data_IF_845078226648
#
_entry.id   IF_845078226648
#
_cell.length_a   1.000
_cell.length_b   1.000
_cell.length_c   1.000
_cell.angle_alpha   90.00
_cell.angle_beta   90.00
_cell.angle_gamma   90.00
#
_symmetry.space_group_name_H-M   'P 1'
#
loop_
_entity.id
_entity.type
_entity.pdbx_description
1 polymer ?
#
# COMPACT_ATOMS: atom_id res chain seq x y z
N UNK A 1 -41.92 60.46 -8.85
CA UNK A 1 -40.99 60.90 -9.86
C UNK A 1 -39.43 60.97 -9.27
N UNK A 2 -39.48 61.98 -8.63
CA UNK A 2 -38.07 62.52 -7.92
C UNK A 2 -37.33 61.17 -7.45
N UNK A 3 -37.86 60.62 -6.77
CA UNK A 3 -37.61 58.94 -5.68
C UNK A 3 -36.93 57.68 -6.91
N UNK A 4 -38.13 57.80 -7.93
CA UNK A 4 -37.28 56.76 -8.53
C UNK A 4 -36.06 57.21 -10.01
N UNK A 5 -36.12 58.58 -9.96
CA UNK A 5 -34.82 59.14 -10.84
C UNK A 5 -33.61 58.85 -10.05
N UNK A 6 -33.57 58.81 -8.72
CA UNK A 6 -32.91 58.25 -7.36
C UNK A 6 -31.84 57.43 -7.74
N UNK A 7 -33.29 56.17 -7.40
CA UNK A 7 -32.86 55.16 -7.58
C UNK A 7 -31.95 54.30 -8.71
N UNK A 8 -32.31 55.22 -9.76
CA UNK A 8 -31.89 54.91 -11.17
C UNK A 8 -30.46 55.22 -11.13
N UNK A 9 -30.10 56.49 -11.05
CA UNK A 9 -28.82 56.59 -10.30
C UNK A 9 -28.27 55.74 -9.35
N UNK A 10 -29.05 55.40 -8.31
CA UNK A 10 -27.77 54.10 -7.35
C UNK A 10 -27.64 52.86 -7.95
N UNK A 11 -29.05 52.75 -8.94
CA UNK A 11 -28.99 51.50 -9.45
C UNK A 11 -27.85 51.08 -10.76
N UNK A 12 -27.73 52.56 -11.06
CA UNK A 12 -26.83 51.90 -12.00
C UNK A 12 -24.83 52.51 -11.75
N UNK A 13 -25.10 53.15 -10.81
CA UNK A 13 -23.41 53.06 -10.28
C UNK A 13 -23.28 51.54 -9.40
N UNK A 14 -24.45 50.80 -9.07
CA UNK A 14 -24.35 49.65 -7.93
C UNK A 14 -23.83 48.64 -9.06
N UNK A 15 -24.59 48.78 -10.61
CA UNK A 15 -24.30 47.65 -11.76
C UNK A 15 -22.82 47.74 -12.18
N UNK A 16 -22.47 49.19 -12.21
CA UNK A 16 -21.22 49.67 -12.89
C UNK A 16 -20.00 48.96 -11.87
N UNK A 17 -20.33 48.99 -10.50
CA UNK A 17 -18.74 48.79 -9.75
C UNK A 17 -19.27 47.43 -9.64
N UNK A 18 -20.57 46.46 -9.55
CA UNK A 18 -20.37 44.90 -9.40
C UNK A 18 -19.99 44.39 -10.55
N UNK A 19 -20.45 44.75 -11.74
CA UNK A 19 -19.59 43.97 -12.89
C UNK A 19 -18.37 44.25 -13.65
N UNK A 20 -17.79 45.17 -12.82
CA UNK A 20 -16.86 44.96 -12.89
C UNK A 20 -15.66 44.47 -11.94
N UNK A 21 -16.06 43.61 -11.13
CA UNK A 21 -15.65 42.78 -10.38
C UNK A 21 -15.98 41.39 -10.59
N UNK A 22 -15.51 40.30 -10.66
CA UNK A 22 -15.69 39.24 -10.95
C UNK A 22 -16.30 38.73 -9.40
N UNK A 23 -17.50 37.87 -9.56
CA UNK A 23 -18.57 37.54 -8.32
C UNK A 23 -18.02 36.66 -7.09
N UNK A 24 -16.36 36.10 -7.44
CA UNK A 24 -15.97 35.98 -6.28
C UNK A 24 -15.59 36.40 -5.05
N UNK A 25 -15.49 37.91 -5.47
CA UNK A 25 -15.11 39.67 -4.71
C UNK A 25 -15.81 39.68 -3.72
N UNK A 26 -17.70 39.05 -4.35
CA UNK A 26 -19.00 39.80 -3.69
C UNK A 26 -19.14 38.83 -2.71
N UNK A 27 -18.53 37.25 -2.97
CA UNK A 27 -19.17 36.35 -2.42
C UNK A 27 -18.17 36.10 -1.38
N UNK A 28 -18.16 36.45 -0.08
CA UNK A 28 -17.08 36.23 1.16
C UNK A 28 -17.67 35.43 1.89
N UNK A 29 -16.93 33.94 1.90
CA UNK A 29 -17.75 32.67 2.74
C UNK A 29 -17.07 32.69 3.95
N UNK A 30 -15.98 33.58 3.80
CA UNK A 30 -14.81 33.96 5.21
C UNK A 30 -15.41 35.39 5.41
N UNK A 31 -15.53 35.55 6.25
CA UNK A 31 -15.75 36.91 7.45
C UNK A 31 -15.00 38.29 7.40
N UNK A 32 -14.98 38.40 5.94
CA UNK A 32 -13.76 39.59 5.23
C UNK A 32 -14.57 40.76 5.71
N UNK A 33 -15.14 41.53 6.49
CA UNK A 33 -16.05 42.76 5.76
C UNK A 33 -15.97 43.68 5.34
N UNK A 34 -13.81 43.69 5.06
CA UNK A 34 -13.56 44.81 4.28
C UNK A 34 -14.00 45.07 2.63
N UNK A 35 -14.00 43.71 2.22
CA UNK A 35 -14.22 43.81 0.53
C UNK A 35 -15.53 44.47 0.08
N UNK A 36 -16.50 43.70 0.62
CA UNK A 36 -17.43 44.54 0.99
C UNK A 36 -17.79 45.89 1.03
N UNK A 37 -17.26 46.37 2.45
CA UNK A 37 -17.32 48.24 2.73
C UNK A 37 -16.77 49.01 1.52
N UNK A 38 -15.40 48.52 1.39
CA UNK A 38 -14.34 49.13 -0.37
C UNK A 38 -15.28 49.03 -1.43
N UNK A 39 -16.12 48.41 -1.97
CA UNK A 39 -17.07 48.28 -2.72
C UNK A 39 -18.76 49.37 -2.63
N UNK A 40 -18.74 49.12 -1.36
CA UNK A 40 -20.24 50.26 -0.83
C UNK A 40 -19.57 51.49 -0.83
N UNK A 41 -18.56 51.86 -0.06
CA UNK A 41 -18.03 53.30 -0.20
C UNK A 41 -17.77 53.79 -1.76
N UNK A 42 -17.31 53.30 -2.39
CA UNK A 42 -16.65 53.22 -3.83
C UNK A 42 -17.98 53.93 -5.07
N UNK A 43 -19.08 52.98 -4.30
CA UNK A 43 -20.87 53.06 -5.21
C UNK A 43 -20.98 54.53 -4.28
N UNK A 44 -21.13 54.36 -2.84
CA UNK A 44 -21.08 56.19 -2.27
C UNK A 44 -20.32 57.53 -3.11
N UNK A 45 -18.78 57.00 -3.56
CA UNK A 45 -17.70 58.43 -3.81
C UNK A 45 -18.30 58.38 -5.31
N UNK A 46 -19.47 57.81 -6.52
CA UNK A 46 -19.15 57.82 -7.75
C UNK A 46 -20.78 58.66 -7.75
N UNK A 47 -21.72 57.95 -7.00
CA UNK A 47 -23.35 57.94 -6.84
C UNK A 47 -23.41 59.80 -6.18
N UNK A 48 -22.51 59.86 -4.88
CA UNK A 48 -22.58 61.43 -4.20
C UNK A 48 -22.83 62.42 -5.21
N UNK A 49 -21.63 62.66 -5.85
CA UNK A 49 -21.52 64.55 -6.40
C UNK A 49 -22.07 64.26 -7.85
N UNK A 50 -23.00 62.96 -8.10
CA UNK A 50 -23.90 63.20 -9.24
C UNK A 50 -25.19 63.86 -8.92
N UNK A 51 -25.59 62.97 -7.80
CA UNK A 51 -26.64 63.09 -6.99
C UNK A 51 -26.87 64.49 -6.04
N UNK A 52 -25.80 65.31 -5.51
CA UNK A 52 -25.85 66.41 -5.20
C UNK A 52 -25.46 67.34 -6.09
N UNK A 53 -24.76 67.59 -7.21
CA UNK A 53 -25.04 68.67 -8.22
C UNK A 53 -26.42 68.75 -9.31
N UNK A 54 -27.36 67.72 -9.28
CA UNK A 54 -28.27 67.39 -9.95
C UNK A 54 -30.24 67.58 -9.04
N UNK A 55 -29.54 67.44 -8.16
CA UNK A 55 -30.90 67.07 -7.13
C UNK A 55 -30.57 67.68 -5.67
N UNK A 56 -29.53 68.41 -5.56
CA UNK A 56 -29.11 68.52 -3.93
C UNK A 56 -29.34 68.14 -3.14
N UNK A 57 -29.21 66.47 -2.98
CA UNK A 57 -29.30 65.65 -1.78
C UNK A 57 -28.20 64.55 -1.66
N UNK A 58 -28.27 65.11 0.25
CA UNK A 58 -26.48 64.13 -0.15
C UNK A 58 -26.93 62.89 0.35
N UNK A 59 -25.98 61.86 -0.11
CA UNK A 59 -26.07 60.55 0.39
C UNK A 59 -25.41 60.22 1.46
N UNK A 60 -25.74 59.83 2.28
CA UNK A 60 -25.00 59.39 3.54
C UNK A 60 -25.16 58.14 3.87
N UNK A 61 -25.55 56.98 3.32
CA UNK A 61 -25.17 55.40 3.23
C UNK A 61 -25.93 54.69 2.34
N UNK A 62 -25.40 53.67 1.82
CA UNK A 62 -26.24 52.94 0.88
C UNK A 62 -25.67 51.63 1.19
N UNK A 63 -26.61 50.55 1.69
CA UNK A 63 -27.40 48.78 2.32
C UNK A 63 -27.25 48.31 1.27
N UNK A 64 -27.27 47.00 0.74
CA UNK A 64 -27.47 45.83 0.34
C UNK A 64 -28.17 45.28 1.03
N UNK A 65 -29.57 44.61 0.58
CA UNK A 65 -30.33 44.36 1.58
C UNK A 65 -30.52 42.77 1.10
N UNK A 66 -30.28 42.07 -0.29
CA UNK A 66 -30.03 41.05 -0.58
C UNK A 66 -29.46 40.54 -1.57
N UNK A 67 -28.57 39.68 -2.22
CA UNK A 67 -27.72 39.79 -3.17
C UNK A 67 -28.85 38.10 -3.41
N UNK A 68 -29.05 37.96 -4.52
CA UNK A 68 -29.80 36.46 -5.21
C UNK A 68 -28.92 36.52 -6.47
N UNK A 69 -28.52 34.63 -6.15
CA UNK A 69 -27.30 34.47 -7.45
C UNK A 69 -28.62 33.86 -8.47
N UNK A 70 -28.50 33.74 -9.61
CA UNK A 70 -29.37 33.09 -10.50
C UNK A 70 -29.63 31.62 -10.59
N UNK A 71 -31.01 31.00 -10.13
CA UNK A 71 -30.44 29.62 -10.07
C UNK A 71 -30.21 28.68 -11.09
N UNK A 72 -29.94 28.89 -12.49
CA UNK A 72 -29.43 28.71 -13.31
C UNK A 72 -27.65 27.92 -13.22
N UNK A 73 -27.38 29.37 -12.37
CA UNK A 73 -26.04 28.89 -11.72
C UNK A 73 -25.52 28.17 -11.17
N UNK A 74 -26.54 27.29 -10.26
CA UNK A 74 -26.45 26.69 -8.89
C UNK A 74 -26.22 25.36 -9.62
N UNK A 75 -26.65 24.93 -10.24
CA UNK A 75 -26.73 23.41 -10.89
C UNK A 75 -25.40 22.93 -11.43
N UNK A 76 -24.80 23.88 -12.37
CA UNK A 76 -23.44 24.06 -13.55
C UNK A 76 -22.41 23.82 -12.13
N UNK A 77 -22.59 24.83 -10.41
CA UNK A 77 -21.50 24.96 -9.87
C UNK A 77 -21.37 23.22 -9.13
N UNK A 78 -22.66 22.57 -8.64
CA UNK A 78 -22.59 21.59 -7.86
C UNK A 78 -22.54 20.37 -8.66
N UNK A 79 -22.91 20.49 -10.03
CA UNK A 79 -22.68 18.98 -10.99
C UNK A 79 -20.95 19.76 -10.78
N UNK A 80 -20.38 20.42 -11.30
CA UNK A 80 -18.28 20.57 -11.03
C UNK A 80 -17.76 20.00 -9.99
N UNK A 81 -18.99 20.33 -8.72
CA UNK A 81 -18.35 19.67 -7.14
C UNK A 81 -18.24 18.42 -6.82
N UNK A 82 -19.66 17.78 -7.90
CA UNK A 82 -19.87 16.09 -7.85
C UNK A 82 -18.37 15.67 -8.75
N UNK A 83 -17.72 16.05 -9.77
CA UNK A 83 -17.04 15.71 -10.60
C UNK A 83 -15.49 15.67 -10.26
N UNK A 84 -15.42 17.11 -9.11
CA UNK A 84 -14.19 17.06 -8.82
C UNK A 84 -13.94 15.98 -7.60
N UNK A 85 -15.16 16.12 -6.95
CA UNK A 85 -15.36 14.78 -5.60
C UNK A 85 -15.22 13.34 -6.07
N UNK A 86 -16.10 13.18 -7.32
CA UNK A 86 -15.76 12.08 -8.15
C UNK A 86 -14.12 11.48 -8.29
N UNK A 87 -13.33 12.37 -9.02
CA UNK A 87 -12.11 12.45 -9.58
C UNK A 87 -11.18 12.11 -8.64
N UNK A 88 -11.45 12.92 -7.08
CA UNK A 88 -10.52 13.22 -6.16
C UNK A 88 -10.47 11.84 -5.27
N UNK A 89 -11.92 11.30 -5.28
CA UNK A 89 -11.95 9.85 -5.23
C UNK A 89 -11.52 9.07 -5.96
N UNK A 90 -12.10 8.88 -6.75
CA UNK A 90 -10.73 8.02 -8.02
C UNK A 90 -9.45 7.81 -7.66
N UNK A 91 -8.82 8.65 -7.80
CA UNK A 91 -7.59 9.37 -7.73
C UNK A 91 -6.46 8.25 -6.18
N UNK A 92 -7.64 8.78 -5.15
CA UNK A 92 -7.50 7.84 -4.01
C UNK A 92 -7.60 6.77 -3.67
N UNK A 93 -8.41 5.87 -4.39
CA UNK A 93 -8.65 4.54 -4.44
C UNK A 93 -7.30 4.17 -5.39
N UNK A 94 -6.89 4.75 -6.75
CA UNK A 94 -6.22 4.36 -7.63
C UNK A 94 -4.66 4.26 -6.63
N UNK A 95 -4.50 5.49 -6.40
CA UNK A 95 -3.31 5.54 -5.30
C UNK A 95 -3.08 4.39 -4.24
N UNK A 96 -4.04 4.03 -3.25
CA UNK A 96 -3.95 2.98 -2.75
C UNK A 96 -4.14 2.05 -2.79
N UNK A 97 -4.55 1.52 -4.14
CA UNK A 97 -4.59 -0.27 -4.73
C UNK A 97 -2.94 -0.12 -4.82
N UNK A 98 -2.49 1.27 -5.46
CA UNK A 98 -1.16 1.02 -6.13
C UNK A 98 0.38 0.74 -5.06
N UNK A 99 -0.19 1.23 -3.35
CA UNK A 99 0.54 1.48 -2.46
C UNK A 99 0.18 -0.36 -1.93
N UNK A 100 -1.23 -0.96 -2.24
CA UNK A 100 -1.26 -1.97 -1.68
C UNK A 100 -0.39 -2.74 -2.25
N UNK A 101 -0.74 -3.18 -3.40
CA UNK A 101 -0.37 -3.55 -4.53
C UNK A 101 1.88 -3.77 -4.54
N UNK A 102 2.09 -2.67 -4.39
CA UNK A 102 3.46 -2.53 -4.40
C UNK A 102 4.24 -3.24 -2.63
N UNK A 103 3.39 -2.57 -1.50
CA UNK A 103 3.33 -3.50 -0.07
C UNK A 103 3.31 -5.00 -0.44
N UNK A 104 2.37 -5.71 -0.93
CA UNK A 104 2.49 -6.52 -0.56
C UNK A 104 3.42 -7.67 -1.80
N UNK A 105 3.83 -6.99 -2.54
CA UNK A 105 5.19 -7.20 -3.77
C UNK A 105 6.04 -7.25 -2.86
N UNK A 106 6.39 -6.71 -1.83
CA UNK A 106 7.63 -6.55 -1.24
C UNK A 106 7.52 -7.54 -0.22
N UNK A 107 5.98 -7.76 0.53
CA UNK A 107 5.98 -8.79 1.63
C UNK A 107 6.30 -9.87 0.93
N UNK A 108 5.56 -10.44 -0.12
CA UNK A 108 6.09 -11.38 -0.90
C UNK A 108 7.70 -12.09 -1.29
N UNK A 109 8.53 -10.88 -1.14
CA UNK A 109 9.72 -10.84 -2.29
C UNK A 109 10.27 -11.29 -0.73
N UNK A 110 10.41 -10.38 0.29
CA UNK A 110 11.01 -11.09 1.90
C UNK A 110 10.45 -12.66 2.15
N UNK A 111 9.49 -12.86 2.19
CA UNK A 111 8.53 -14.17 2.74
C UNK A 111 9.77 -14.95 1.87
N UNK A 112 9.57 -14.71 0.37
CA UNK A 112 10.39 -15.65 -0.33
C UNK A 112 12.06 -15.95 -0.06
N UNK A 113 12.78 -14.79 0.28
CA UNK A 113 13.87 -14.54 0.61
C UNK A 113 14.38 -14.91 2.15
N UNK A 114 13.56 -15.05 3.05
CA UNK A 114 13.77 -15.46 4.19
C UNK A 114 13.30 -16.61 4.36
N UNK A 115 12.44 -17.88 3.64
CA UNK A 115 12.61 -19.24 3.43
C UNK A 115 13.50 -19.78 2.85
N UNK A 116 14.14 -19.08 1.23
CA UNK A 116 15.30 -19.80 0.48
C UNK A 116 16.31 -19.68 1.33
N UNK A 117 16.53 -18.11 2.69
CA UNK A 117 17.60 -18.70 3.43
C UNK A 117 17.80 -19.41 4.40
N UNK A 118 16.17 -19.54 5.15
CA UNK A 118 16.28 -20.71 5.95
C UNK A 118 16.56 -21.91 5.44
N UNK A 119 15.93 -22.67 4.58
CA UNK A 119 16.20 -23.83 3.40
C UNK A 119 17.95 -24.17 3.23
N UNK A 120 18.29 -22.95 2.74
CA UNK A 120 19.63 -23.11 2.54
C UNK A 120 20.55 -23.27 3.71
N UNK A 121 20.23 -22.32 4.52
CA UNK A 121 21.18 -22.84 6.51
C UNK A 121 20.68 -23.97 6.98
N UNK A 122 19.26 -24.82 6.81
CA UNK A 122 18.92 -25.73 7.35
C UNK A 122 19.98 -27.16 6.09
N UNK A 123 20.16 -27.28 4.88
CA UNK A 123 20.69 -28.00 4.62
C UNK A 123 21.93 -28.02 4.39
N UNK A 124 23.08 -27.02 4.96
CA UNK A 124 24.27 -26.20 5.24
C UNK A 124 24.43 -27.21 6.61
N UNK A 125 23.78 -26.76 7.35
CA UNK A 125 23.35 -27.53 8.93
C UNK A 125 23.58 -29.29 8.71
N UNK A 126 22.57 -29.89 7.95
CA UNK A 126 22.41 -30.81 7.81
C UNK A 126 23.55 -31.57 7.15
N UNK A 127 23.78 -31.30 6.17
CA UNK A 127 24.99 -31.57 5.42
C UNK A 127 26.75 -31.66 5.91
N UNK A 128 26.74 -30.47 7.21
CA UNK A 128 27.65 -30.72 7.94
C UNK A 128 27.77 -31.41 9.37
N UNK A 129 26.41 -32.12 10.03
CA UNK A 129 26.27 -33.10 10.52
C UNK A 129 26.54 -34.57 9.84
N UNK A 130 25.85 -34.81 8.57
CA UNK A 130 26.13 -35.89 7.81
C UNK A 130 27.82 -36.12 7.68
N UNK A 131 28.50 -34.71 7.36
CA UNK A 131 29.73 -35.07 6.87
C UNK A 131 30.26 -35.36 8.02
N UNK A 132 30.05 -34.72 9.34
CA UNK A 132 30.87 -35.19 10.68
C UNK A 132 30.40 -36.34 11.34
N UNK A 133 29.31 -37.10 10.80
CA UNK A 133 28.54 -38.48 11.47
C UNK A 133 29.67 -39.51 10.32
N UNK A 134 29.83 -39.18 8.99
CA UNK A 134 31.00 -40.30 8.17
C UNK A 134 31.90 -40.14 8.63
N UNK A 135 32.30 -39.07 8.67
CA UNK A 135 34.16 -39.14 9.36
C UNK A 135 34.22 -39.28 10.69
N UNK A 136 32.89 -39.00 11.71
CA UNK A 136 33.10 -40.41 13.21
C UNK A 136 33.17 -41.79 12.69
N UNK A 137 32.08 -42.26 11.74
CA UNK A 137 31.88 -43.94 10.90
C UNK A 137 32.96 -44.18 10.50
N UNK A 138 33.94 -43.46 9.92
CA UNK A 138 34.77 -43.92 9.09
C UNK A 138 36.14 -44.13 10.68
N UNK A 139 36.18 -43.39 10.76
CA UNK A 139 37.03 -43.20 12.07
C UNK A 139 37.48 -44.59 12.60
N UNK A 140 35.55 -44.72 13.14
CA UNK A 140 35.86 -46.02 14.12
C UNK A 140 35.68 -47.05 13.57
N UNK A 141 35.20 -46.92 12.08
CA UNK A 141 35.58 -48.65 11.27
C UNK A 141 36.80 -48.57 10.96
N UNK A 142 37.56 -47.43 10.73
CA UNK A 142 38.98 -47.50 10.05
C UNK A 142 39.83 -48.14 11.29
N UNK A 143 39.73 -48.09 12.24
CA UNK A 143 40.10 -49.43 13.70
C UNK A 143 40.28 -50.64 13.80
N UNK A 144 39.01 -50.95 12.96
CA UNK A 144 38.55 -52.47 12.56
C UNK A 144 38.16 -53.21 11.79
N UNK A 145 38.67 -53.43 10.30
CA UNK A 145 37.92 -53.52 9.32
C UNK A 145 37.39 -55.40 9.48
N UNK A 146 37.60 -55.21 9.95
CA UNK A 146 37.00 -57.04 10.44
C UNK A 146 35.96 -56.88 11.20
N UNK A 147 35.59 -56.67 12.30
CA UNK A 147 35.11 -56.04 13.05
C UNK A 147 33.56 -55.71 12.51
N UNK A 148 34.20 -54.67 11.77
CA UNK A 148 32.93 -53.80 10.82
C UNK A 148 32.27 -54.80 10.21
N UNK A 149 32.90 -55.48 9.55
CA UNK A 149 32.38 -57.27 8.52
C UNK A 149 31.59 -57.65 9.36
N UNK A 150 31.90 -57.98 10.46
CA UNK A 150 31.05 -58.99 11.27
C UNK A 150 29.71 -58.25 11.84
N UNK A 151 29.82 -57.12 12.57
CA UNK A 151 28.93 -56.37 12.85
C UNK A 151 27.82 -56.21 11.96
N UNK A 152 28.31 -56.07 10.80
CA UNK A 152 27.78 -55.69 9.72
C UNK A 152 26.65 -57.06 8.90
N UNK A 153 27.30 -57.72 9.28
CA UNK A 153 27.06 -59.00 8.74
C UNK A 153 25.76 -59.50 9.84
N UNK A 154 26.13 -59.49 10.99
CA UNK A 154 25.25 -59.81 12.45
C UNK A 154 23.73 -58.72 12.28
N UNK A 155 23.87 -57.28 11.75
CA UNK A 155 23.21 -56.24 11.94
C UNK A 155 21.83 -56.74 10.44
N UNK A 156 22.62 -57.23 9.68
CA UNK A 156 21.92 -57.95 8.44
C UNK A 156 21.03 -58.97 8.54
N UNK A 157 21.52 -60.04 9.35
CA UNK A 157 20.62 -61.31 9.98
C UNK A 157 19.54 -60.69 10.41
N UNK A 158 20.01 -60.00 11.65
CA UNK A 158 18.94 -59.39 12.26
C UNK A 158 17.53 -59.27 11.80
N UNK A 159 18.07 -58.35 10.36
CA UNK A 159 16.96 -57.69 9.67
C UNK A 159 16.18 -58.72 8.70
N UNK A 160 16.90 -59.80 8.42
CA UNK A 160 16.84 -60.92 7.17
C UNK A 160 15.94 -61.71 7.97
N UNK A 161 16.20 -62.07 9.28
CA UNK A 161 15.28 -63.26 10.04
C UNK A 161 14.31 -62.72 11.00
N UNK A 162 13.58 -62.06 10.18
CA UNK A 162 11.86 -61.19 10.73
C UNK A 162 11.26 -62.86 10.63
N UNK A 163 10.67 -63.40 12.29
CA UNK A 163 10.52 -64.77 11.88
C UNK A 163 9.33 -65.06 11.35
N UNK A 164 8.87 -64.42 10.34
CA UNK A 164 7.76 -64.94 8.93
C UNK A 164 9.04 -65.51 8.12
N UNK A 165 9.95 -65.01 8.12
CA UNK A 165 10.80 -64.89 6.39
C UNK A 165 11.31 -66.44 6.53
N UNK A 166 11.12 -67.31 5.34
CA UNK A 166 11.89 -68.54 5.04
C UNK A 166 12.41 -67.85 3.81
N UNK A 167 14.03 -68.22 4.10
CA UNK A 167 14.88 -67.51 3.11
C UNK A 167 15.92 -69.26 2.40
N UNK A 168 14.87 -68.91 1.16
CA UNK A 168 15.94 -70.18 0.42
C UNK A 168 17.66 -69.77 -0.40
N UNK A 169 18.74 -69.73 0.02
CA UNK A 169 19.81 -69.44 -0.71
C UNK A 169 20.58 -70.65 -0.24
N UNK A 170 21.41 -70.61 -1.69
CA UNK A 170 22.48 -71.94 -1.99
C UNK A 170 23.49 -72.01 -1.14
N UNK A 171 23.99 -72.86 -0.38
CA UNK A 171 24.85 -72.96 0.90
C UNK A 171 26.39 -72.59 0.35
N UNK A 172 26.45 -71.78 -0.62
CA UNK A 172 27.93 -71.05 -0.68
C UNK A 172 27.94 -69.65 -0.36
N UNK A 173 26.36 -68.92 -0.43
CA UNK A 173 26.08 -67.91 -0.18
C UNK A 173 26.93 -67.31 0.69
N UNK A 174 27.59 -65.81 0.44
CA UNK A 174 28.95 -65.52 1.28
C UNK A 174 28.41 -65.10 2.46
N UNK A 175 27.42 -64.92 2.60
CA UNK A 175 26.49 -64.50 4.31
C UNK A 175 27.01 -65.72 5.39
N UNK A 176 26.51 -66.71 4.75
CA UNK A 176 26.78 -68.19 6.01
C UNK A 176 28.23 -68.39 6.24
N UNK A 177 29.18 -67.98 5.81
CA UNK A 177 30.65 -68.15 6.09
C UNK A 177 31.29 -68.02 7.25
N UNK A 178 30.12 -66.53 8.18
CA UNK A 178 30.58 -66.70 9.66
C UNK A 178 29.77 -67.48 10.37
N UNK A 179 28.87 -68.16 9.47
CA UNK A 179 27.81 -69.54 10.82
C UNK A 179 28.43 -70.49 10.91
N UNK A 180 29.44 -70.79 9.42
CA UNK A 180 30.03 -72.16 9.41
C UNK A 180 30.97 -72.78 10.20
N UNK A 181 31.62 -71.39 10.50
CA UNK A 181 32.42 -71.44 11.77
C UNK A 181 34.06 -71.79 10.79
N UNK A 182 34.47 -71.53 9.29
CA UNK A 182 35.39 -71.84 8.91
C UNK A 182 36.07 -70.52 8.36
N UNK A 183 37.55 -70.79 9.14
CA UNK A 183 38.24 -69.26 8.99
C UNK A 183 38.10 -69.07 7.59
N UNK A 184 38.50 -67.67 7.29
CA UNK A 184 38.26 -67.11 5.79
C UNK A 184 39.88 -67.32 5.40
N UNK A 185 39.96 -68.28 4.53
CA UNK A 185 40.88 -68.30 3.78
C UNK A 185 42.04 -67.15 3.45
N UNK A 186 42.91 -67.03 3.73
CA UNK A 186 43.98 -66.10 3.71
C UNK A 186 44.09 -66.30 2.26
N UNK A 187 44.07 -65.52 1.22
CA UNK A 187 44.48 -65.28 0.28
C UNK A 187 46.17 -64.47 0.15
N UNK A 188 46.88 -65.40 -1.01
CA UNK A 188 48.16 -64.49 -0.93
C UNK A 188 48.21 -63.19 -1.31
#
# INVERSE_FOLDING_TARGET
MAQERLADIVLAAVGNVIGSHPSSAVISVDGRASRFADVMRRILDEARPRILAEYGIDLVDVRLRQLTLPEQNRANVFARMQAERGKMAMKYRSEGERELKKLVAAADRQKTRILAEAYREAERLKAEGDAQAMQIYADAFGRGPQFYKFTRTLTAYEKMLDGSTTIFLPADAEIFRILDGRPARAGR
#
